data_IF_601709239856
#
_entry.id   IF_601709239856
#
_cell.length_a   1.000
_cell.length_b   1.000
_cell.length_c   1.000
_cell.angle_alpha   90.00
_cell.angle_beta   90.00
_cell.angle_gamma   90.00
#
_symmetry.space_group_name_H-M   'P 1'
#
loop_
_entity.id
_entity.type
_entity.pdbx_description
1 polymer ?
#
# COMPACT_ATOMS: atom_id res chain seq x y z
N UNK A 1 -3.82 -13.05 -14.44
CA UNK A 1 -3.54 -11.34 -14.48
C UNK A 1 -2.77 -11.69 -13.36
N UNK A 2 -0.98 -10.58 -13.32
CA UNK A 2 -0.41 -10.82 -11.70
C UNK A 2 -0.89 -9.18 -11.42
N UNK A 3 -1.03 -9.88 -9.83
CA UNK A 3 -1.87 -9.13 -8.61
C UNK A 3 -0.91 -7.58 -8.90
N UNK A 4 0.46 -7.95 -8.17
CA UNK A 4 1.25 -6.80 -8.36
C UNK A 4 1.44 -5.98 -9.82
N UNK A 5 0.85 -6.08 -10.49
CA UNK A 5 0.91 -5.64 -11.91
C UNK A 5 -0.51 -4.65 -11.90
N UNK A 6 -1.49 -5.70 -11.90
CA UNK A 6 -3.33 -4.71 -11.63
C UNK A 6 -2.84 -3.85 -10.41
N UNK A 7 -2.28 -3.82 -9.50
CA UNK A 7 -2.34 -3.09 -8.31
C UNK A 7 -1.18 -1.68 -8.88
N UNK A 8 -0.44 -1.58 -9.69
CA UNK A 8 0.47 -1.05 -9.90
C UNK A 8 -0.32 -0.26 -10.97
N UNK A 9 -0.83 -0.50 -11.85
CA UNK A 9 -1.55 0.07 -12.85
C UNK A 9 -2.96 1.10 -12.28
N UNK A 10 -3.63 0.40 -11.41
CA UNK A 10 -4.68 1.06 -11.23
C UNK A 10 -4.46 2.21 -9.47
N UNK A 11 -2.84 1.86 -9.18
CA UNK A 11 -3.11 2.94 -7.76
C UNK A 11 -2.65 4.31 -8.65
N UNK A 12 -3.22 4.87 -7.71
CA UNK A 12 -2.68 6.50 -8.33
C UNK A 12 -0.96 6.88 -7.61
N UNK A 13 -0.81 8.25 -8.25
CA UNK A 13 0.68 8.74 -7.56
C UNK A 13 0.88 8.43 -6.51
N UNK A 14 0.23 9.12 -5.40
CA UNK A 14 0.33 9.11 -3.63
C UNK A 14 0.17 7.85 -3.89
N UNK A 15 -0.91 6.78 -3.81
CA UNK A 15 -0.65 5.88 -3.65
C UNK A 15 1.07 4.85 -3.86
N UNK A 16 0.90 4.92 -5.09
CA UNK A 16 2.71 4.46 -5.93
C UNK A 16 3.49 5.06 -4.60
N UNK A 17 3.31 6.60 -4.16
CA UNK A 17 4.59 7.06 -3.47
C UNK A 17 4.46 6.44 -2.15
N UNK A 18 3.29 5.94 -1.81
CA UNK A 18 3.01 5.48 -0.57
C UNK A 18 3.36 3.84 -0.17
N UNK A 19 3.04 3.16 -1.14
CA UNK A 19 3.98 1.52 -1.62
C UNK A 19 5.35 1.46 -1.35
N UNK A 20 6.03 2.47 -2.50
CA UNK A 20 7.56 2.81 -2.61
C UNK A 20 8.06 3.33 -1.05
N UNK A 21 7.19 3.93 -0.64
CA UNK A 21 7.42 4.94 0.93
C UNK A 21 7.85 3.70 1.85
N UNK A 22 6.73 3.12 1.78
CA UNK A 22 6.80 2.16 2.85
C UNK A 22 7.58 0.97 2.65
N UNK A 23 8.01 0.38 1.37
CA UNK A 23 8.83 -0.76 1.05
C UNK A 23 10.12 -0.10 1.01
N UNK A 24 10.70 1.40 1.05
CA UNK A 24 12.05 2.11 1.08
C UNK A 24 12.02 2.19 2.66
N UNK A 25 11.30 2.57 3.35
CA UNK A 25 11.56 2.72 4.87
C UNK A 25 11.95 1.16 5.35
N UNK A 26 11.02 0.00 5.23
CA UNK A 26 11.73 -1.07 5.73
C UNK A 26 12.81 -1.62 5.17
N UNK A 27 14.07 -1.28 4.26
CA UNK A 27 14.99 -1.63 3.70
C UNK A 27 15.98 -0.36 3.87
N UNK A 28 15.40 0.70 4.96
CA UNK A 28 16.73 1.70 4.85
C UNK A 28 17.81 0.95 6.17
N UNK A 29 18.82 1.61 6.41
CA UNK A 29 19.81 1.09 7.29
C UNK A 29 19.72 2.20 9.05
N UNK A 30 18.98 3.27 8.03
CA UNK A 30 18.89 4.66 8.79
C UNK A 30 17.88 4.43 9.84
N UNK A 31 16.60 3.57 9.28
CA UNK A 31 15.82 3.22 10.40
C UNK A 31 15.71 2.36 11.57
N UNK A 32 17.00 1.09 11.31
CA UNK A 32 17.59 0.11 12.21
C UNK A 32 18.53 1.01 13.46
N UNK A 33 19.38 2.00 12.83
CA UNK A 33 20.30 2.68 13.80
C UNK A 33 19.52 3.55 15.03
N UNK A 34 19.03 4.73 14.64
CA UNK A 34 17.28 5.32 15.36
C UNK A 34 17.30 4.29 16.79
N UNK A 35 16.67 2.96 15.74
CA UNK A 35 15.59 1.95 16.85
C UNK A 35 16.35 1.48 17.57
N UNK A 36 17.84 0.96 17.59
CA UNK A 36 18.76 0.80 18.45
C UNK A 36 18.82 1.48 19.44
N UNK A 37 19.24 2.83 19.37
CA UNK A 37 19.18 4.20 20.25
C UNK A 37 17.52 4.34 20.78
N UNK A 38 16.98 4.36 20.51
CA UNK A 38 15.02 4.82 20.87
C UNK A 38 14.00 3.72 21.36
N UNK A 39 14.61 2.79 21.11
CA UNK A 39 14.22 1.37 21.79
C UNK A 39 12.33 1.06 21.61
N UNK A 40 11.84 1.80 22.13
CA UNK A 40 10.52 1.26 22.58
C UNK A 40 9.52 2.34 21.09
N UNK A 41 10.33 3.49 20.85
CA UNK A 41 9.32 4.23 19.70
C UNK A 41 9.46 3.84 18.09
N UNK A 42 10.47 2.83 17.96
CA UNK A 42 10.46 2.43 16.51
C UNK A 42 9.51 1.07 16.23
N UNK A 43 8.67 0.71 17.16
CA UNK A 43 7.31 -0.46 16.94
C UNK A 43 6.23 0.80 16.72
N UNK A 44 6.07 1.42 16.96
CA UNK A 44 5.06 2.70 16.60
C UNK A 44 4.62 3.11 14.98
N UNK A 45 5.88 3.71 14.40
CA UNK A 45 5.85 4.01 13.57
C UNK A 45 5.94 2.80 12.52
N UNK A 46 6.74 1.59 12.62
CA UNK A 46 6.44 0.29 12.15
C UNK A 46 5.31 -0.12 11.59
N UNK A 47 4.56 0.04 13.15
CA UNK A 47 2.87 -0.61 13.07
C UNK A 47 2.18 1.14 11.52
N UNK A 48 2.36 2.25 12.22
CA UNK A 48 1.79 2.81 10.95
C UNK A 48 2.11 2.62 9.76
N UNK A 49 3.75 2.36 9.21
CA UNK A 49 3.96 2.63 7.79
C UNK A 49 3.05 1.02 7.47
N UNK A 50 2.93 0.25 8.12
CA UNK A 50 2.24 -0.99 7.99
C UNK A 50 0.77 -1.00 7.74
N UNK A 51 0.30 -0.01 8.67
CA UNK A 51 -1.08 0.38 8.34
C UNK A 51 -1.51 1.09 7.20
N UNK A 52 -0.59 2.07 6.68
CA UNK A 52 -0.68 3.09 5.67
C UNK A 52 -0.06 1.66 4.10
N UNK A 53 0.74 0.78 4.13
CA UNK A 53 0.27 -0.17 3.25
C UNK A 53 -0.54 -0.69 2.62
N UNK A 54 -1.03 -1.69 4.27
CA UNK A 54 -2.10 -2.49 3.96
C UNK A 54 -3.50 -1.38 3.84
N UNK A 55 -3.82 -0.67 4.27
CA UNK A 55 -4.88 0.48 4.01
C UNK A 55 -5.03 0.57 2.68
N UNK A 56 -3.68 1.02 1.63
CA UNK A 56 -3.25 1.32 0.36
C UNK A 56 -4.43 0.36 -0.50
N UNK A 57 -3.49 -0.81 -0.09
CA UNK A 57 -3.68 -2.10 -0.80
C UNK A 57 -5.04 -2.27 -1.21
N UNK A 58 -6.09 -2.15 0.39
CA UNK A 58 -7.48 -2.59 0.12
C UNK A 58 -8.22 -1.80 -0.61
N UNK A 59 -7.79 -0.25 -0.32
CA UNK A 59 -7.91 0.86 -1.36
C UNK A 59 -8.30 0.52 -2.87
N UNK A 60 -7.24 0.29 -3.56
CA UNK A 60 -6.85 -0.25 -4.99
C UNK A 60 -8.06 -1.65 -4.95
N UNK A 61 -7.92 -2.40 -3.94
CA UNK A 61 -8.10 -3.96 -4.98
C UNK A 61 -9.58 -3.89 -4.36
N UNK A 62 -10.29 -2.21 -3.77
CA UNK A 62 -11.71 -1.96 -3.57
C UNK A 62 -11.88 -1.26 -5.16
N UNK A 63 -11.84 -0.66 -5.40
CA UNK A 63 -11.55 -0.14 -6.98
C UNK A 63 -11.33 -1.12 -7.56
N UNK A 64 -10.41 -1.60 -7.94
CA UNK A 64 -10.73 -3.06 -9.03
C UNK A 64 -11.82 -3.65 -9.01
N UNK A 65 -12.20 -4.54 -7.46
CA UNK A 65 -13.18 -5.12 -7.80
C UNK A 65 -14.89 -4.50 -8.04
N UNK A 66 -14.82 -3.08 -8.20
CA UNK A 66 -16.20 -2.08 -8.39
C UNK A 66 -15.90 -2.46 -9.75
N UNK A 67 -14.92 -2.09 -10.41
CA UNK A 67 -14.55 -1.78 -11.52
C UNK A 67 -14.71 -3.11 -12.64
N UNK A 68 -14.69 -4.37 -12.19
CA UNK A 68 -15.05 -5.70 -12.61
C UNK A 68 -16.26 -6.19 -12.16
N UNK A 69 -16.96 -5.42 -11.27
CA UNK A 69 -18.60 -5.53 -10.49
C UNK A 69 -19.21 -4.86 -12.32
N UNK A 70 -18.96 -3.58 -11.79
CA UNK A 70 -19.55 -2.87 -13.21
C UNK A 70 -19.59 -3.11 -14.29
N UNK A 71 -18.67 -3.50 -14.77
CA UNK A 71 -18.00 -4.90 -16.23
C UNK A 71 -18.98 -5.91 -16.33
N UNK A 72 -19.55 -6.71 -15.47
CA UNK A 72 -20.01 -8.11 -14.78
C UNK A 72 -22.07 -7.20 -15.24
N UNK A 73 -22.37 -6.25 -15.18
CA UNK A 73 -23.82 -5.95 -14.79
C UNK A 73 -24.69 -5.65 -16.46
N UNK A 74 -25.17 -6.09 -16.64
CA UNK A 74 -25.77 -6.00 -18.00
C UNK A 74 -26.29 -4.58 -18.35
N UNK A 75 -26.04 -4.18 -19.18
CA UNK A 75 -25.74 -2.54 -19.50
C UNK A 75 -27.50 -2.57 -19.81
N UNK A 76 -28.70 -2.63 -19.31
CA UNK A 76 -29.40 -1.92 -19.79
C UNK A 76 -29.85 -0.75 -20.35
N UNK A 77 -29.81 -0.58 -22.06
CA UNK A 77 -30.14 0.14 -22.35
C UNK A 77 -31.32 0.68 -22.97
#
# INVERSE_FOLDING_TARGET
MNFIRSTWQEASFMEKLALVGSLAYFILPIDLIPELMFGVFGIADDIAALALLFSTVLRVRNRINEKERQKSLPTTR
#
